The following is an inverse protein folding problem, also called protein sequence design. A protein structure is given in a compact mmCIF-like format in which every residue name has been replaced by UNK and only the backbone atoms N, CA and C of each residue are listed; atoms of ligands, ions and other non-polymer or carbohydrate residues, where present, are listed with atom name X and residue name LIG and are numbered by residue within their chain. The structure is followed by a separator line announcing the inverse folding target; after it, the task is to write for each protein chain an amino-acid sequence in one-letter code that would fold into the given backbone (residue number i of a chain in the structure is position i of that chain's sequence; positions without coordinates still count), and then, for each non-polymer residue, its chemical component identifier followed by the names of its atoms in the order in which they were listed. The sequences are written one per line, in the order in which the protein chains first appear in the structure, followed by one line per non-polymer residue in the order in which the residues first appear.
data_IF_600051731923
#
_entry.id   IF_600051731923
#
_cell.length_a   1.000
_cell.length_b   1.000
_cell.length_c   1.000
_cell.angle_alpha   90.00
_cell.angle_beta   90.00
_cell.angle_gamma   90.00
#
_symmetry.space_group_name_H-M   'P 1'
#
loop_
_entity.id
_entity.type
_entity.pdbx_description
1 polymer ?
#
# COMPACT_ATOMS: atom_id res chain seq x y z
N UNK A 1 -2.19 -78.19 -28.75
CA UNK A 1 -2.26 -76.98 -27.14
C UNK A 1 -2.13 -75.58 -27.00
N UNK A 2 -3.13 -74.94 -27.27
CA UNK A 2 -2.93 -73.66 -27.54
C UNK A 2 -2.70 -72.75 -26.34
N UNK A 3 -1.26 -72.01 -27.14
CA UNK A 3 -0.57 -70.61 -25.96
C UNK A 3 -1.27 -69.30 -25.99
N UNK A 4 -1.94 -69.07 -25.25
CA UNK A 4 -2.17 -67.54 -25.06
C UNK A 4 -1.10 -66.27 -24.94
N UNK A 5 -1.22 -65.56 -25.51
CA UNK A 5 -0.43 -64.39 -25.14
C UNK A 5 -0.81 -63.56 -24.66
N UNK A 6 -0.25 -63.33 -23.04
CA UNK A 6 -0.58 -62.02 -22.22
C UNK A 6 -0.44 -60.60 -22.81
N UNK A 7 -1.34 -59.98 -22.85
CA UNK A 7 -1.20 -58.43 -23.07
C UNK A 7 -0.65 -57.69 -21.99
N UNK A 8 0.19 -56.60 -22.42
CA UNK A 8 1.26 -56.25 -21.87
C UNK A 8 0.17 -54.45 -21.52
N UNK A 9 -0.40 -53.73 -20.45
CA UNK A 9 -0.93 -53.29 -20.52
C UNK A 9 0.03 -52.01 -20.06
N UNK A 10 0.62 -51.06 -20.73
CA UNK A 10 1.44 -50.10 -20.59
C UNK A 10 0.09 -48.68 -20.03
N UNK A 11 0.21 -48.63 -18.73
CA UNK A 11 -0.44 -47.19 -18.19
C UNK A 11 0.53 -46.41 -18.13
N UNK A 12 -0.04 -45.59 -19.35
CA UNK A 12 0.91 -44.11 -19.43
C UNK A 12 0.10 -43.06 -18.50
N UNK A 13 0.60 -42.63 -17.06
CA UNK A 13 0.78 -41.95 -16.21
C UNK A 13 0.67 -40.36 -17.12
N UNK A 14 -0.40 -40.12 -17.41
CA UNK A 14 -0.56 -38.19 -17.93
C UNK A 14 -0.28 -37.68 -16.61
N UNK A 15 0.26 -37.67 -16.09
CA UNK A 15 0.50 -36.55 -15.19
C UNK A 15 -0.01 -35.00 -15.54
N UNK A 16 -1.02 -34.85 -15.05
CA UNK A 16 -2.09 -33.18 -15.22
C UNK A 16 -0.73 -32.52 -14.06
N UNK A 17 0.16 -31.67 -14.56
CA UNK A 17 0.87 -30.97 -14.09
C UNK A 17 -0.17 -29.81 -13.54
N UNK A 18 -0.53 -29.63 -12.72
CA UNK A 18 -1.74 -28.28 -12.19
C UNK A 18 -0.23 -27.47 -11.64
N UNK A 19 -0.32 -26.47 -12.61
CA UNK A 19 0.89 -25.38 -12.52
C UNK A 19 0.17 -24.58 -11.31
N UNK A 20 1.10 -25.01 -10.17
CA UNK A 20 0.63 -24.52 -8.63
C UNK A 20 0.28 -23.16 -8.84
N UNK A 21 -0.56 -22.42 -8.90
CA UNK A 21 -0.65 -21.07 -8.85
C UNK A 21 0.23 -20.39 -8.02
N UNK A 22 1.10 -19.43 -8.42
CA UNK A 22 1.80 -18.93 -7.54
C UNK A 22 0.79 -18.32 -6.56
N UNK A 23 0.96 -18.26 -5.17
CA UNK A 23 0.08 -17.65 -4.36
C UNK A 23 0.37 -16.42 -3.65
N UNK A 24 -0.31 -15.29 -4.31
CA UNK A 24 0.28 -13.93 -3.70
C UNK A 24 0.21 -13.83 -2.21
N UNK A 25 0.90 -12.85 -2.04
CA UNK A 25 1.50 -13.14 -0.42
C UNK A 25 -0.06 -12.85 0.55
N UNK A 26 -0.79 -11.79 -0.05
CA UNK A 26 -2.28 -11.41 0.50
C UNK A 26 -3.01 -12.40 0.59
N UNK A 27 -2.96 -13.61 -0.17
CA UNK A 27 -3.74 -14.59 -0.42
C UNK A 27 -3.35 -15.68 1.32
N UNK A 28 -2.33 -15.38 1.55
CA UNK A 28 -1.50 -16.53 2.37
C UNK A 28 -2.31 -16.55 3.78
N UNK A 29 -3.06 -17.65 4.13
CA UNK A 29 -3.30 -17.70 5.90
C UNK A 29 -2.86 -17.21 6.62
N UNK A 30 -2.81 -16.84 7.86
CA UNK A 30 -2.26 -16.10 8.85
C UNK A 30 -1.38 -17.26 9.47
N UNK A 31 -0.16 -17.10 9.73
CA UNK A 31 0.37 -18.08 10.65
C UNK A 31 -0.11 -18.19 12.25
N UNK A 32 -0.41 -19.98 12.51
CA UNK A 32 -0.33 -19.87 13.96
C UNK A 32 0.25 -19.47 14.81
N UNK A 33 -0.65 -18.61 15.99
CA UNK A 33 0.64 -18.08 16.97
C UNK A 33 0.22 -16.29 16.39
N UNK A 34 -0.50 -15.73 15.30
CA UNK A 34 -0.49 -14.60 14.74
C UNK A 34 -1.71 -14.18 15.73
N UNK A 35 -1.34 -12.88 16.10
CA UNK A 35 -2.72 -11.95 17.30
C UNK A 35 -3.81 -11.60 16.57
N UNK A 36 -4.98 -11.69 16.96
CA UNK A 36 -6.28 -10.96 15.92
C UNK A 36 -5.92 -9.31 15.66
N UNK A 37 -4.89 -8.76 16.35
CA UNK A 37 -4.59 -7.28 16.30
C UNK A 37 -3.84 -7.78 14.85
N UNK A 38 -2.89 -8.32 14.66
CA UNK A 38 -2.37 -8.37 13.84
C UNK A 38 -2.90 -9.07 12.15
N UNK A 39 -3.76 -9.95 12.53
CA UNK A 39 -4.98 -10.51 11.25
C UNK A 39 -5.09 -9.53 10.69
N UNK A 40 -6.28 -8.53 11.72
CA UNK A 40 -6.87 -7.42 11.50
C UNK A 40 -6.17 -6.40 10.62
N UNK A 41 -5.32 -6.11 10.75
CA UNK A 41 -4.06 -5.41 10.67
C UNK A 41 -4.29 -5.35 8.73
N UNK A 42 -3.21 -6.83 9.09
CA UNK A 42 -2.78 -7.18 7.52
C UNK A 42 -3.93 -7.46 6.88
N UNK A 43 -5.37 -7.79 6.70
CA UNK A 43 -6.13 -8.10 6.18
C UNK A 43 -6.69 -6.28 5.76
N UNK A 44 -6.89 -5.60 6.35
CA UNK A 44 -6.84 -4.34 5.71
C UNK A 44 -5.98 -4.03 4.78
N UNK A 45 -4.78 -3.79 5.07
CA UNK A 45 -3.97 -3.48 4.24
C UNK A 45 -3.64 -4.47 2.84
N UNK A 46 -3.87 -5.56 2.86
CA UNK A 46 -4.01 -6.54 1.50
C UNK A 46 -5.03 -6.10 1.18
N UNK A 47 -6.65 -6.15 1.74
CA UNK A 47 -7.82 -5.84 0.82
C UNK A 47 -7.11 -4.58 -0.06
N UNK A 48 -6.70 -3.34 0.31
CA UNK A 48 -6.52 -1.93 -0.23
C UNK A 48 -5.53 -2.07 -1.35
N UNK A 49 -4.37 -3.08 -1.39
CA UNK A 49 -3.35 -3.41 -1.93
C UNK A 49 -4.00 -4.24 -3.43
N UNK A 50 -5.15 -5.07 -2.84
CA UNK A 50 -5.54 -5.93 -3.95
C UNK A 50 -6.47 -4.80 -4.88
N UNK A 51 -7.18 -4.23 -4.01
CA UNK A 51 -8.22 -2.97 -4.63
C UNK A 51 -7.43 -1.92 -5.55
N UNK A 52 -6.51 -1.63 -5.13
CA UNK A 52 -5.31 -0.85 -5.88
C UNK A 52 -4.67 -1.39 -7.30
N UNK A 53 -5.09 -2.89 -7.25
CA UNK A 53 -4.79 -3.57 -8.25
C UNK A 53 -3.18 -4.30 -8.43
N UNK A 54 -2.87 -4.04 -6.98
CA UNK A 54 -1.44 -4.96 -6.62
C UNK A 54 -0.18 -4.13 -7.52
N UNK A 55 -0.10 -2.97 -7.20
CA UNK A 55 1.26 -2.38 -7.83
C UNK A 55 2.31 -2.68 -6.47
N UNK A 56 3.65 -3.04 -7.14
CA UNK A 56 4.63 -2.65 -6.20
C UNK A 56 6.08 -2.73 -6.31
N UNK A 57 7.00 -2.56 -5.44
CA UNK A 57 8.22 -2.77 -5.86
C UNK A 57 8.79 -3.56 -5.47
N UNK A 58 9.81 -4.07 -6.32
CA UNK A 58 10.71 -5.42 -6.30
C UNK A 58 11.61 -5.47 -5.35
N UNK A 59 12.79 -6.80 -4.45
CA UNK A 59 13.30 -6.53 -3.46
C UNK A 59 14.54 -5.92 -4.11
N UNK A 60 14.78 -5.77 -5.72
CA UNK A 60 15.96 -4.61 -6.04
C UNK A 60 15.24 -3.04 -6.13
N UNK A 61 14.27 -2.86 -5.49
CA UNK A 61 13.77 -1.30 -5.44
C UNK A 61 13.26 -0.62 -6.65
N UNK A 62 13.06 -1.57 -7.77
CA UNK A 62 12.14 -1.37 -9.02
C UNK A 62 10.70 -1.41 -9.14
N UNK A 63 10.17 0.08 -8.84
CA UNK A 63 8.35 -0.19 -9.71
C UNK A 63 8.12 -0.93 -10.74
N UNK A 64 7.96 -2.08 -10.31
CA UNK A 64 7.86 -3.08 -11.57
C UNK A 64 6.02 -3.02 -12.00
N UNK A 65 5.21 -2.32 -11.26
CA UNK A 65 4.04 -2.45 -11.98
C UNK A 65 3.39 -1.20 -10.79
N UNK A 66 2.84 -0.35 -11.71
CA UNK A 66 1.89 0.62 -11.17
C UNK A 66 0.65 0.42 -12.02
N UNK A 67 -0.65 0.93 -10.86
CA UNK A 67 -1.64 0.90 -11.73
C UNK A 67 -2.69 2.31 -11.62
N UNK A 68 -3.29 2.62 -11.15
CA UNK A 68 -4.31 3.97 -11.28
C UNK A 68 -3.97 4.43 -9.60
N UNK A 69 -3.77 5.86 -10.31
CA UNK A 69 -3.26 6.51 -9.11
C UNK A 69 -3.80 7.60 -8.13
N UNK A 70 -3.48 8.37 -7.27
CA UNK A 70 -4.14 9.05 -6.08
C UNK A 70 -5.61 9.74 -6.65
N UNK A 71 -5.31 10.53 -7.67
CA UNK A 71 -6.31 11.43 -8.05
C UNK A 71 -7.29 11.33 -9.20
N UNK A 72 -7.09 10.02 -9.98
CA UNK A 72 -7.35 9.68 -10.92
C UNK A 72 -8.92 9.47 -11.07
N UNK A 73 -9.83 9.56 -12.15
CA UNK A 73 -11.10 9.45 -12.65
C UNK A 73 -11.40 7.54 -12.48
N UNK A 74 -9.98 6.64 -13.02
CA UNK A 74 -10.01 5.49 -13.41
C UNK A 74 -10.97 4.88 -12.00
N UNK A 75 -11.46 3.32 -12.42
CA UNK A 75 -12.30 2.73 -11.52
C UNK A 75 -11.10 1.87 -10.65
N UNK A 76 -11.13 1.45 -9.36
CA UNK A 76 -10.31 0.46 -8.73
C UNK A 76 -10.61 -0.83 -8.64
N UNK A 77 -9.94 -2.11 -8.70
CA UNK A 77 -10.40 -3.62 -9.16
C UNK A 77 -11.65 -4.25 -8.69
N UNK A 78 -12.58 -3.42 -7.79
CA UNK A 78 -13.98 -4.14 -7.72
C UNK A 78 -15.04 -2.73 -8.34
N UNK A 79 -14.35 -2.26 -9.84
CA UNK A 79 -15.15 -1.36 -10.12
C UNK A 79 -16.12 -0.67 -9.50
N UNK A 80 -15.78 -0.47 -7.76
CA UNK A 80 -16.50 0.58 -7.06
C UNK A 80 -16.28 2.44 -7.33
N UNK A 81 -15.76 2.53 -6.46
CA UNK A 81 -14.85 3.70 -6.38
C UNK A 81 -13.99 4.14 -7.29
N UNK A 82 -13.67 5.18 -7.99
CA UNK A 82 -12.80 5.89 -8.61
C UNK A 82 -11.65 5.82 -7.25
N UNK A 83 -10.57 5.75 -7.80
CA UNK A 83 -9.58 6.02 -7.21
C UNK A 83 -9.35 7.09 -6.02
N UNK A 84 -9.91 8.78 -6.96
CA UNK A 84 -9.45 9.54 -5.68
C UNK A 84 -10.72 9.80 -4.80
N UNK A 85 -11.48 9.22 -5.15
CA UNK A 85 -13.18 8.74 -4.13
C UNK A 85 -12.40 8.09 -3.06
N UNK A 86 -11.59 7.26 -3.44
CA UNK A 86 -11.04 5.87 -2.52
C UNK A 86 -10.21 6.70 -1.15
N UNK A 87 -9.25 7.86 -2.20
CA UNK A 87 -8.07 8.34 -1.14
C UNK A 87 -8.89 9.20 -0.27
N UNK A 88 -10.12 10.11 -0.57
CA UNK A 88 -11.12 11.26 -0.45
C UNK A 88 -11.49 10.77 1.11
N UNK A 89 -12.18 8.91 1.03
CA UNK A 89 -12.69 7.33 2.10
C UNK A 89 -11.32 7.19 3.28
N UNK A 90 -10.29 7.53 2.85
CA UNK A 90 -9.09 7.05 3.89
C UNK A 90 -8.97 8.37 5.11
N UNK A 91 -9.28 9.94 4.23
CA UNK A 91 -8.94 10.90 4.88
C UNK A 91 -10.34 11.07 6.00
N UNK A 92 -11.22 10.51 5.54
CA UNK A 92 -12.64 10.78 5.97
C UNK A 92 -12.59 9.75 7.20
N UNK A 93 -12.58 8.62 6.71
CA UNK A 93 -13.37 7.40 7.55
C UNK A 93 -12.09 7.09 8.40
N UNK A 94 -10.66 7.63 8.43
CA UNK A 94 -9.85 7.41 9.30
C UNK A 94 -10.14 8.47 10.40
N UNK A 95 -10.85 9.83 10.02
CA UNK A 95 -11.02 11.02 11.23
C UNK A 95 -9.46 11.60 11.38
N UNK A 96 -9.18 11.72 10.45
CA UNK A 96 -8.09 12.55 10.23
C UNK A 96 -7.88 13.73 9.20
N UNK A 97 -9.32 13.81 8.31
CA UNK A 97 -10.00 14.91 7.60
C UNK A 97 -10.42 16.58 8.51
N UNK A 98 -10.71 16.11 9.56
CA UNK A 98 -10.77 16.92 10.72
C UNK A 98 -9.80 18.10 11.08
N UNK A 99 -8.66 17.73 10.74
CA UNK A 99 -7.08 18.36 11.35
C UNK A 99 -6.72 19.06 9.98
N UNK A 100 -7.45 18.60 8.97
CA UNK A 100 -7.00 19.18 7.56
C UNK A 100 -7.46 20.62 7.13
N UNK A 101 -8.80 20.86 8.18
CA UNK A 101 -9.72 21.73 7.93
C UNK A 101 -9.22 23.06 7.33
N UNK A 102 -8.14 24.02 7.62
CA UNK A 102 -7.34 25.02 7.23
C UNK A 102 -6.66 25.05 5.97
N UNK A 103 -6.64 23.36 5.05
CA UNK A 103 -5.88 23.23 3.78
C UNK A 103 -7.20 23.55 2.87
N UNK A 104 -6.56 24.74 1.75
CA UNK A 104 -7.92 24.48 0.46
C UNK A 104 -8.06 23.24 0.00
N UNK A 105 -9.41 22.79 -0.49
CA UNK A 105 -10.30 21.93 -0.50
C UNK A 105 -10.33 20.80 0.29
N UNK A 106 -9.75 20.86 1.40
CA UNK A 106 -9.77 19.77 2.77
C UNK A 106 -11.50 19.54 2.91
N UNK A 107 -12.21 20.58 3.13
CA UNK A 107 -13.84 20.47 3.37
C UNK A 107 -14.31 19.99 1.87
N UNK A 108 -14.13 20.20 0.65
CA UNK A 108 -14.76 19.03 -0.83
C UNK A 108 -14.61 17.86 -0.88
N UNK A 109 -13.67 17.50 0.86
CA UNK A 109 -13.45 16.28 0.83
C UNK A 109 -14.43 15.09 1.98
N UNK A 110 -14.99 16.34 2.30
CA UNK A 110 -16.07 15.96 3.77
C UNK A 110 -16.85 14.91 3.11
N UNK A 111 -17.69 15.67 2.26
CA UNK A 111 -19.12 15.50 1.63
C UNK A 111 -18.80 15.75 0.30
N UNK A 112 -19.70 14.68 -0.76
CA UNK A 112 -19.30 15.41 -2.19
C UNK A 112 -21.05 15.74 -2.45
N UNK A 113 -20.81 17.23 -3.14
CA UNK A 113 -22.36 17.20 -3.68
C UNK A 113 -22.60 16.61 -4.77
N UNK A 114 -22.00 15.79 -5.75
CA UNK A 114 -21.87 15.57 -6.39
C UNK A 114 -21.77 16.79 -8.15
N UNK A 115 -20.83 17.89 -7.12
CA UNK A 115 -20.43 18.86 -8.80
C UNK A 115 -18.96 18.42 -9.32
N UNK A 116 -18.95 19.34 -10.39
CA UNK A 116 -17.47 19.14 -10.47
C UNK A 116 -16.42 20.16 -10.05
N UNK A 117 -17.05 21.18 -9.01
CA UNK A 117 -16.01 22.06 -8.47
C UNK A 117 -15.81 21.20 -7.44
N UNK A 118 -16.71 20.73 -6.36
CA UNK A 118 -16.04 20.09 -5.68
C UNK A 118 -15.45 19.00 -5.50
N UNK A 119 -15.75 17.83 -6.66
CA UNK A 119 -15.16 16.97 -6.82
C UNK A 119 -13.52 17.27 -7.49
N UNK A 120 -13.05 18.83 -7.93
CA UNK A 120 -11.75 19.06 -8.62
C UNK A 120 -11.44 19.84 -7.47
N UNK A 121 -11.77 20.52 -6.61
CA UNK A 121 -11.32 20.81 -5.52
C UNK A 121 -10.91 20.20 -4.46
N UNK A 122 -11.28 18.90 -4.10
CA UNK A 122 -11.45 17.89 -3.44
C UNK A 122 -9.52 17.37 -4.13
N UNK A 123 -10.22 16.62 -5.35
CA UNK A 123 -8.93 16.17 -6.42
C UNK A 123 -7.55 16.88 -6.09
N UNK A 124 -7.82 18.29 -5.93
CA UNK A 124 -6.49 19.05 -6.01
C UNK A 124 -5.86 19.26 -4.22
N UNK A 125 -6.76 19.05 -3.31
CA UNK A 125 -6.05 18.44 -1.60
C UNK A 125 -5.76 17.15 -1.84
N UNK A 126 -5.96 16.26 -2.69
CA UNK A 126 -5.37 15.20 -2.21
C UNK A 126 -4.19 14.52 -2.96
N UNK A 127 -3.77 15.39 -4.60
CA UNK A 127 -2.56 15.84 -4.72
C UNK A 127 -1.54 16.52 -3.89
N UNK A 128 -2.27 17.60 -3.45
CA UNK A 128 -1.08 18.98 -2.34
C UNK A 128 -0.90 17.89 -1.21
N UNK A 129 -1.25 17.15 -0.79
CA UNK A 129 -1.22 16.46 0.72
C UNK A 129 -0.98 15.14 1.21
N UNK A 130 0.01 14.52 0.79
CA UNK A 130 0.50 13.33 0.75
C UNK A 130 -0.87 12.41 2.18
N UNK A 131 -0.84 11.40 1.49
CA UNK A 131 -2.18 10.64 2.20
C UNK A 131 -1.52 9.51 3.17
N UNK A 132 -0.41 9.00 3.40
CA UNK A 132 0.12 8.18 3.73
C UNK A 132 -0.17 7.56 4.99
N UNK A 133 -0.03 8.75 5.96
CA UNK A 133 -0.24 8.65 7.26
C UNK A 133 -1.66 8.45 7.72
N UNK A 134 -3.11 9.27 6.73
CA UNK A 134 -4.00 9.25 6.64
C UNK A 134 -4.47 7.73 6.46
N UNK A 135 -3.77 6.82 5.73
CA UNK A 135 -3.95 5.30 5.15
C UNK A 135 -3.75 5.14 6.03
N UNK A 136 -2.36 4.77 6.81
CA UNK A 136 -2.63 4.24 7.96
C UNK A 136 -3.05 4.06 9.46
N UNK A 137 -3.74 5.50 9.47
CA UNK A 137 -4.40 5.72 10.70
C UNK A 137 -6.06 4.78 10.05
N UNK A 138 -6.14 5.12 9.00
CA UNK A 138 -7.62 4.31 8.38
C UNK A 138 -7.26 2.56 8.38
N UNK A 139 -6.10 2.10 8.44
CA UNK A 139 -5.94 1.09 8.17
C UNK A 139 -6.17 0.52 9.62
N UNK A 140 -5.34 1.45 10.85
CA UNK A 140 -6.03 0.77 12.38
C UNK A 140 -7.17 1.07 12.48
N UNK A 141 -8.29 2.18 12.05
CA UNK A 141 -9.15 2.10 12.18
C UNK A 141 -10.46 1.10 12.30
N UNK A 142 -9.93 0.40 10.75
CA UNK A 142 -10.44 -0.59 10.26
C UNK A 142 -10.22 -2.04 10.61
N UNK A 143 -8.95 -1.88 11.21
CA UNK A 143 -8.83 -3.24 12.00
C UNK A 143 -8.93 -3.17 13.21
N UNK A 144 -9.22 -2.47 13.58
CA UNK A 144 -10.15 -1.59 15.53
C UNK A 144 -9.26 -1.97 16.44
N UNK A 145 -7.71 -1.49 15.79
CA UNK A 145 -6.96 -1.33 16.88
C UNK A 145 -6.72 -0.40 18.16
N UNK A 146 -7.07 -0.62 19.44
CA UNK A 146 -7.01 0.20 20.47
C UNK A 146 -5.87 0.28 20.73
N UNK A 147 -5.99 2.06 21.10
CA UNK A 147 -4.97 2.60 21.76
C UNK A 147 -3.79 3.20 20.67
N UNK A 148 -4.18 3.05 19.60
CA UNK A 148 -3.67 3.54 18.32
C UNK A 148 -3.33 5.32 18.04
N UNK A 149 -2.44 6.27 18.31
CA UNK A 149 -2.58 7.49 18.26
C UNK A 149 -2.84 7.74 16.66
N UNK A 150 -4.17 8.13 15.92
CA UNK A 150 -4.38 8.40 14.14
C UNK A 150 -3.69 10.33 14.79
N UNK A 151 -3.35 10.12 13.00
CA UNK A 151 -2.80 11.58 12.98
C UNK A 151 -2.93 11.37 11.13
N UNK A 152 -2.20 13.00 11.24
CA UNK A 152 -2.09 13.09 9.21
C UNK A 152 -0.87 13.21 9.01
N UNK A 153 0.33 12.66 10.77
CA UNK A 153 2.09 12.75 10.55
C UNK A 153 2.12 11.58 10.81
N UNK A 154 3.08 10.51 10.17
CA UNK A 154 3.59 9.68 10.78
C UNK A 154 4.64 9.54 11.86
N UNK A 155 5.23 10.82 12.24
CA UNK A 155 6.01 10.91 13.45
C UNK A 155 5.02 10.90 14.59
N UNK A 156 3.86 11.04 14.21
CA UNK A 156 3.32 11.12 15.82
C UNK A 156 2.80 9.72 16.23
N UNK A 157 2.63 8.95 15.13
CA UNK A 157 2.66 7.04 15.50
C UNK A 157 4.15 6.89 16.26
N UNK A 158 5.48 7.38 15.54
CA UNK A 158 6.42 7.00 16.06
C UNK A 158 6.50 7.31 17.33
N UNK A 159 6.43 8.71 17.46
CA UNK A 159 6.56 9.80 18.96
C UNK A 159 5.67 8.78 20.40
N UNK A 160 4.41 8.42 19.60
CA UNK A 160 3.57 7.47 20.65
C UNK A 160 3.73 6.13 21.09
N UNK A 161 4.24 5.25 20.02
CA UNK A 161 5.42 4.14 20.06
C UNK A 161 6.57 4.58 21.26
N UNK A 162 7.11 5.46 21.15
CA UNK A 162 8.69 6.06 21.80
C UNK A 162 7.98 6.11 22.98
N UNK A 163 7.32 6.76 23.61
CA UNK A 163 6.81 7.84 24.88
C UNK A 163 5.80 6.84 25.36
N UNK A 164 4.75 5.85 24.94
CA UNK A 164 3.72 5.15 25.12
C UNK A 164 4.46 3.74 24.84
N UNK A 165 5.31 3.71 24.90
CA UNK A 165 6.04 2.22 24.38
C UNK A 165 5.88 0.64 25.23
N UNK A 166 5.41 1.34 26.70
CA UNK A 166 5.20 0.35 27.51
C UNK A 166 3.63 0.04 27.78
N UNK A 167 2.41 1.03 27.28
CA UNK A 167 1.17 1.08 27.09
C UNK A 167 0.17 1.33 26.16
N UNK A 168 0.69 1.84 25.39
CA UNK A 168 0.40 1.64 23.73
C UNK A 168 0.37 0.03 23.02
N UNK A 169 -0.53 0.43 21.99
CA UNK A 169 -0.30 -0.82 21.10
C UNK A 169 1.12 -1.50 20.51
N UNK A 170 2.20 -0.48 20.21
CA UNK A 170 3.33 -0.47 19.37
C UNK A 170 4.40 0.10 20.60
N UNK A 171 5.94 -0.87 20.44
CA UNK A 171 6.74 -0.54 21.52
C UNK A 171 7.87 -0.14 20.01
N UNK A 172 8.25 1.23 20.42
CA UNK A 172 9.48 1.82 19.46
C UNK A 172 11.06 0.76 19.17
N UNK A 173 11.40 0.33 18.51
CA UNK A 173 12.37 -0.39 18.67
C UNK A 173 13.32 -0.16 17.16
N UNK A 174 14.48 -0.86 17.23
CA UNK A 174 15.63 -1.02 16.16
C UNK A 174 15.35 -2.00 15.26
N UNK A 175 14.88 -1.13 14.08
CA UNK A 175 14.62 -2.35 12.61
C UNK A 175 16.04 -3.19 12.06
N UNK A 176 17.30 -2.66 12.50
CA UNK A 176 18.38 -3.15 11.80
C UNK A 176 18.44 -4.62 13.24
N UNK A 177 17.87 -4.45 14.19
CA UNK A 177 17.88 -5.34 15.15
C UNK A 177 16.97 -6.56 15.47
N UNK A 178 15.52 -5.67 15.82
CA UNK A 178 14.40 -6.34 15.65
C UNK A 178 13.82 -7.09 14.73
N UNK A 179 12.80 -8.40 14.75
CA UNK A 179 12.50 -8.96 13.84
C UNK A 179 10.98 -8.35 13.45
N UNK A 180 10.92 -8.49 12.47
CA UNK A 180 9.71 -7.52 11.68
C UNK A 180 8.65 -9.06 11.91
N UNK A 181 7.59 -8.57 11.95
CA UNK A 181 6.60 -9.34 11.60
C UNK A 181 5.05 -9.01 11.55
N UNK A 182 4.47 -9.48 10.75
CA UNK A 182 3.05 -8.82 10.32
C UNK A 182 2.00 -8.02 11.56
N UNK A 183 1.60 -7.04 10.61
CA UNK A 183 1.37 -6.48 11.83
C UNK A 183 1.82 -5.00 12.54
N UNK A 184 3.36 -5.42 12.46
CA UNK A 184 4.61 -4.03 12.33
C UNK A 184 4.51 -2.89 11.42
N UNK A 185 4.78 -1.69 11.80
CA UNK A 185 5.25 -0.85 11.17
C UNK A 185 6.60 -0.74 11.01
N UNK A 186 7.00 -0.65 9.67
CA UNK A 186 8.62 -0.19 9.27
C UNK A 186 8.31 1.17 8.91
N UNK A 187 8.50 2.20 9.68
CA UNK A 187 9.13 3.69 9.01
C UNK A 187 10.31 4.05 8.73
N UNK A 188 10.69 5.31 7.84
CA UNK A 188 11.64 5.79 7.22
C UNK A 188 11.37 7.50 7.33
N UNK A 189 12.93 7.91 7.73
CA UNK A 189 12.70 9.63 7.49
C UNK A 189 13.09 9.61 6.24
N UNK A 190 12.33 11.36 5.83
CA UNK A 190 12.50 11.59 4.79
C UNK A 190 13.05 13.44 4.51
N UNK A 191 13.20 13.96 3.48
CA UNK A 191 13.36 15.54 3.26
C UNK A 191 14.41 15.80 4.31
N UNK A 192 15.85 15.33 4.08
CA UNK A 192 17.07 15.38 4.79
C UNK A 192 18.35 15.39 3.97
N UNK A 193 19.27 16.09 4.01
CA UNK A 193 20.32 15.85 3.15
C UNK A 193 21.32 14.69 3.86
N UNK A 194 20.97 14.37 5.04
CA UNK A 194 21.62 13.04 6.46
C UNK A 194 20.73 12.12 6.53
N UNK A 195 20.80 10.52 6.51
CA UNK A 195 20.75 9.75 6.93
C UNK A 195 21.11 9.93 8.60
N UNK A 196 19.86 9.81 9.46
CA UNK A 196 20.01 9.39 10.95
C UNK A 196 19.88 8.49 11.40
N UNK A 197 18.94 7.48 10.82
CA UNK A 197 19.05 6.01 11.31
C UNK A 197 18.07 6.22 12.19
N UNK A 198 18.07 5.03 13.33
CA UNK A 198 17.38 4.43 14.73
C UNK A 198 18.11 5.42 15.69
N UNK A 199 19.24 5.44 15.78
CA UNK A 199 20.41 6.36 16.98
C UNK A 199 19.81 7.40 16.70
N UNK A 200 19.71 8.51 15.85
CA UNK A 200 19.73 9.86 15.34
C UNK A 200 17.67 10.71 15.62
N UNK A 201 17.17 9.48 15.32
CA UNK A 201 15.69 9.10 15.24
C UNK A 201 15.32 9.26 17.40
N UNK A 202 16.00 8.25 17.71
CA UNK A 202 15.76 8.31 19.23
C UNK A 202 16.43 9.47 19.69
N UNK A 203 17.81 9.92 19.76
CA UNK A 203 18.27 11.12 20.10
C UNK A 203 17.37 12.32 19.91
N UNK A 204 16.71 12.54 18.72
CA UNK A 204 15.26 13.43 18.46
C UNK A 204 14.29 12.98 19.41
N UNK A 205 13.73 12.15 19.40
CA UNK A 205 12.62 11.91 20.10
C UNK A 205 13.19 12.18 22.04
N UNK A 206 14.02 11.81 22.04
CA UNK A 206 14.31 12.11 23.42
C UNK A 206 15.23 13.69 24.17
N UNK A 207 14.68 14.65 22.91
CA UNK A 207 14.94 15.79 22.67
C UNK A 207 16.96 16.43 22.81
N UNK A 208 17.57 15.58 22.40
CA UNK A 208 19.19 15.57 22.28
C UNK A 208 19.08 16.25 21.05
N UNK A 209 17.99 15.73 20.22
CA UNK A 209 18.73 16.66 18.76
C UNK A 209 17.36 16.76 18.05
N UNK A 210 17.86 18.12 16.78
CA UNK A 210 16.44 18.31 16.39
C UNK A 210 15.52 17.65 15.54
N UNK A 211 14.39 17.55 15.72
CA UNK A 211 13.25 16.70 15.40
C UNK A 211 13.33 16.62 13.65
N UNK A 212 13.73 15.46 12.97
CA UNK A 212 12.91 15.17 11.62
C UNK A 212 11.19 15.35 11.81
N UNK A 213 11.05 16.35 10.86
CA UNK A 213 9.58 16.13 10.78
C UNK A 213 8.90 15.79 9.47
N UNK A 214 9.32 15.13 8.67
CA UNK A 214 8.83 14.37 7.64
C UNK A 214 9.26 13.12 7.98
N UNK A 215 8.49 11.83 7.93
CA UNK A 215 8.43 10.38 7.70
C UNK A 215 7.62 9.65 6.78
N UNK A 216 7.98 8.54 6.46
CA UNK A 216 6.68 7.33 6.43
C UNK A 216 6.87 6.01 7.14
N UNK A 217 5.55 5.35 7.10
CA UNK A 217 5.78 4.16 7.66
C UNK A 217 4.82 3.06 6.93
N UNK A 218 5.39 1.84 6.15
CA UNK A 218 4.46 0.82 5.77
C UNK A 218 4.17 -0.13 6.77
N UNK A 219 3.19 -1.00 6.22
CA UNK A 219 2.20 -2.04 6.85
C UNK A 219 3.98 -3.22 6.51
N UNK A 220 4.06 -3.85 7.88
CA UNK A 220 4.68 -5.63 7.56
C UNK A 220 3.00 -5.96 7.42
N UNK A 221 3.20 -7.03 6.15
CA UNK A 221 2.27 -8.16 5.77
C UNK A 221 2.55 -9.53 5.67
N UNK A 222 3.72 -9.85 5.74
CA UNK A 222 4.40 -11.22 5.80
C UNK A 222 5.78 -10.83 5.60
N UNK A 223 6.46 -12.16 6.60
CA UNK A 223 8.36 -12.12 6.15
C UNK A 223 8.56 -13.55 6.27
N UNK A 224 8.87 -13.80 5.40
CA UNK A 224 10.16 -14.87 4.85
C UNK A 224 8.96 -15.91 4.11
N UNK A 225 8.05 -15.70 3.83
CA UNK A 225 6.90 -16.80 3.08
C UNK A 225 7.67 -17.59 2.19
N UNK A 226 7.30 -19.01 2.95
CA UNK A 226 8.04 -20.23 2.18
C UNK A 226 9.62 -20.22 2.34
N UNK A 227 10.25 -19.53 3.17
CA UNK A 227 11.58 -19.39 3.20
C UNK A 227 12.03 -18.53 2.31
N UNK A 228 11.46 -17.39 1.77
CA UNK A 228 11.99 -17.14 0.10
C UNK A 228 12.84 -15.44 1.18
N UNK A 229 13.04 -15.54 2.48
CA UNK A 229 13.78 -14.35 2.74
C UNK A 229 13.27 -13.20 2.20
N UNK A 230 12.33 -12.63 2.43
CA UNK A 230 11.99 -11.37 1.80
C UNK A 230 10.78 -10.82 3.14
N UNK A 231 10.95 -9.46 3.14
CA UNK A 231 10.09 -8.61 4.00
C UNK A 231 9.19 -7.98 3.03
N UNK A 232 7.68 -7.99 2.97
CA UNK A 232 6.94 -7.94 2.73
C UNK A 232 6.12 -6.38 3.45
N UNK A 233 5.85 -5.43 2.78
CA UNK A 233 5.39 -4.07 3.07
C UNK A 233 4.35 -3.17 1.95
N UNK A 234 3.78 -2.96 2.90
CA UNK A 234 2.30 -2.07 2.18
C UNK A 234 2.30 -0.59 2.81
N UNK A 235 2.12 0.07 2.12
CA UNK A 235 2.39 1.59 2.52
C UNK A 235 1.39 2.27 0.98
N UNK A 236 0.30 3.19 2.17
CA UNK A 236 -0.24 4.47 1.04
C UNK A 236 0.71 5.68 0.60
N UNK A 237 0.21 6.43 -0.61
CA UNK A 237 0.93 7.01 -1.15
C UNK A 237 2.45 7.04 -1.82
N UNK A 238 2.82 5.22 -1.62
CA UNK A 238 4.08 5.40 -2.37
C UNK A 238 3.86 5.35 -3.76
N UNK A 239 4.46 6.40 -4.41
CA UNK A 239 3.82 6.61 -6.08
C UNK A 239 2.45 6.69 -6.11
N UNK A 240 2.03 7.75 -4.73
CA UNK A 240 0.46 8.03 -5.27
C UNK A 240 -0.31 6.62 -5.36
N UNK A 241 0.02 5.66 -5.06
CA UNK A 241 -0.67 4.41 -4.62
C UNK A 241 -0.87 3.66 -3.49
N UNK A 242 -1.41 2.33 -3.18
CA UNK A 242 -1.32 1.71 -2.20
C UNK A 242 -0.26 0.38 -2.45
N UNK A 243 1.17 0.75 -2.75
CA UNK A 243 2.11 -0.07 -3.10
C UNK A 243 2.72 -1.42 -1.82
N UNK A 244 2.51 -2.23 -2.33
CA UNK A 244 3.81 -3.36 -1.59
C UNK A 244 5.08 -2.95 -2.26
N UNK A 245 5.96 -3.06 -0.84
CA UNK A 245 7.34 -3.00 -1.26
C UNK A 245 7.55 -4.62 -0.84
N UNK A 246 9.02 -5.27 -1.46
CA UNK A 246 9.36 -6.57 -1.04
C UNK A 246 10.90 -5.50 -0.42
N UNK A 247 11.64 -6.12 0.79
CA UNK A 247 12.85 -6.10 1.05
C UNK A 247 13.23 -7.21 1.49
N UNK A 248 14.81 -7.57 1.41
CA UNK A 248 15.75 -8.43 1.86
C UNK A 248 15.73 -9.09 3.11
N UNK A 249 15.38 -10.20 3.69
CA UNK A 249 15.67 -10.41 4.83
C UNK A 249 16.81 -11.38 5.05
N UNK A 250 18.26 -11.22 6.27
CA UNK A 250 19.29 -11.75 6.61
C UNK A 250 18.34 -12.96 7.11
N UNK A 251 19.91 -14.11 7.27
CA UNK A 251 19.58 -15.60 7.60
C UNK A 251 18.62 -15.69 9.18
N UNK A 252 18.37 -14.47 9.69
CA UNK A 252 18.02 -14.56 11.28
C UNK A 252 16.67 -14.08 10.94
N UNK A 253 16.18 -13.49 9.85
CA UNK A 253 15.43 -13.16 9.59
C UNK A 253 14.50 -11.65 9.75
N UNK A 254 16.13 -11.15 10.26
CA UNK A 254 15.84 -9.24 10.55
C UNK A 254 16.13 -8.84 8.99
N UNK A 255 15.46 -7.62 8.59
CA UNK A 255 15.50 -6.90 7.64
C UNK A 255 16.95 -6.01 7.01
N UNK A 256 17.36 -6.89 6.12
CA UNK A 256 18.50 -6.38 5.33
C UNK A 256 18.40 -4.49 5.49
N UNK A 257 18.77 -3.61 6.06
CA UNK A 257 18.47 -2.38 5.52
C UNK A 257 19.65 -1.88 4.80
N UNK A 258 19.24 -1.03 3.53
CA UNK A 258 20.14 -1.04 2.29
C UNK A 258 20.51 0.47 2.61
N UNK A 259 21.72 1.28 2.23
CA UNK A 259 22.68 2.10 2.42
C UNK A 259 21.73 3.28 1.83
N UNK A 260 21.24 4.27 3.29
CA UNK A 260 20.03 5.56 2.13
C UNK A 260 21.29 6.03 0.96
N UNK A 261 20.23 6.76 0.15
CA UNK A 261 20.90 7.58 -0.73
C UNK A 261 20.93 8.80 -0.12
N UNK A 262 22.01 9.48 -0.14
CA UNK A 262 22.25 11.20 -0.06
C UNK A 262 21.15 12.23 -0.71
N UNK A 263 20.42 12.02 0.04
CA UNK A 263 19.16 13.67 -0.93
C UNK A 263 19.80 14.56 -0.96
N UNK A 264 20.09 14.95 -2.07
CA UNK A 264 21.17 16.65 -2.53
C UNK A 264 19.40 17.93 -2.58
N UNK A 265 18.39 16.96 -2.59
CA UNK A 265 17.35 17.59 -3.12
C UNK A 265 16.52 18.29 -1.80
N UNK A 266 16.29 19.48 -1.49
CA UNK A 266 15.11 19.69 -0.44
C UNK A 266 13.95 19.37 -0.76
N UNK A 267 13.49 18.10 -1.96
CA UNK A 267 12.24 17.99 -2.35
C UNK A 267 11.62 17.43 -1.42
N UNK A 268 10.38 17.93 -0.54
CA UNK A 268 9.76 17.03 0.56
C UNK A 268 8.86 15.91 0.23
N UNK A 269 9.02 15.24 -1.17
CA UNK A 269 8.15 14.29 -1.55
C UNK A 269 8.72 12.85 -1.19
N UNK A 270 7.88 11.83 -1.11
CA UNK A 270 8.86 10.56 -0.91
C UNK A 270 9.47 9.98 -2.96
N UNK A 271 8.48 10.46 -3.34
CA UNK A 271 8.80 10.38 -4.80
C UNK A 271 9.65 10.71 -5.42
N UNK A 272 10.14 11.95 -5.14
CA UNK A 272 11.53 12.94 -5.27
C UNK A 272 12.92 11.89 -4.84
N UNK A 273 12.82 10.69 -4.38
CA UNK A 273 14.23 10.13 -4.46
C UNK A 273 14.32 9.19 -5.57
N UNK A 274 13.76 9.40 -6.61
CA UNK A 274 14.17 8.95 -7.92
C UNK A 274 15.16 10.63 -8.84
N UNK A 275 14.63 11.73 -7.89
CA UNK A 275 15.59 12.75 -8.40
C UNK A 275 16.79 12.80 -7.73
N UNK A 276 17.15 11.89 -7.10
CA UNK A 276 18.56 11.43 -7.12
C UNK A 276 19.20 11.40 -8.45
N UNK A 277 20.29 13.42 -8.35
CA UNK A 277 21.16 13.03 -9.19
C UNK A 277 21.59 11.56 -10.02
N UNK A 278 21.44 10.63 -9.57
CA UNK A 278 22.10 9.45 -9.95
C UNK A 278 20.65 8.38 -11.17
N UNK A 279 19.70 8.36 -10.32
CA UNK A 279 18.87 7.22 -11.23
C UNK A 279 18.29 7.91 -12.53
N UNK A 280 18.93 7.66 -13.36
CA UNK A 280 18.59 8.07 -14.50
C UNK A 280 18.74 6.78 -15.78
N UNK A 281 17.66 6.84 -17.17
CA UNK A 281 17.78 5.39 -17.80
C UNK A 281 19.33 5.23 -18.09
N UNK A 282 20.33 6.18 -18.17
CA UNK A 282 21.92 5.58 -18.01
C UNK A 282 22.24 5.07 -17.09
N UNK A 283 21.90 4.95 -15.83
CA UNK A 283 22.45 4.34 -14.85
C UNK A 283 21.14 3.85 -13.62
N UNK A 284 20.21 2.60 -14.62
CA UNK A 284 19.10 2.13 -14.27
C UNK A 284 19.54 1.48 -12.92
N UNK A 285 20.95 0.83 -12.81
CA UNK A 285 21.45 0.01 -11.56
C UNK A 285 21.85 1.11 -10.06
N UNK A 286 21.18 2.59 -10.38
CA UNK A 286 21.10 3.09 -9.04
C UNK A 286 19.42 3.48 -8.89
N UNK A 287 18.47 2.80 -9.45
CA UNK A 287 17.41 3.46 -9.23
C UNK A 287 17.13 1.71 -8.02
N UNK A 288 17.48 2.73 -6.77
CA UNK A 288 16.46 1.67 -5.91
C UNK A 288 15.90 2.18 -4.72
N UNK A 289 14.40 2.31 -5.11
CA UNK A 289 13.79 2.97 -4.02
C UNK A 289 13.72 2.31 -3.12
N UNK A 290 14.18 1.39 -2.02
CA UNK A 290 14.39 0.69 -0.76
C UNK A 290 15.60 1.57 -0.58
N UNK A 291 16.82 2.14 -1.01
CA UNK A 291 17.71 3.23 -0.10
C UNK A 291 16.86 4.21 0.16
N UNK A 292 16.29 3.88 1.69
CA UNK A 292 16.17 4.89 2.48
C UNK A 292 16.33 5.04 3.67
N UNK A 293 16.18 5.99 4.62
CA UNK A 293 16.93 5.77 6.03
C UNK A 293 15.51 4.94 6.86
N UNK A 294 15.31 4.25 7.01
CA UNK A 294 14.91 3.43 7.71
C UNK A 294 14.88 3.61 8.63
N UNK A 295 14.58 3.91 10.40
CA UNK A 295 14.54 4.62 11.20
C UNK A 295 14.01 3.32 12.12
N UNK A 296 12.79 3.03 12.47
CA UNK A 296 12.24 2.94 13.13
C UNK A 296 11.36 1.40 12.98
N UNK A 297 11.64 0.20 13.26
CA UNK A 297 10.35 -0.63 13.35
C UNK A 297 9.16 -0.57 14.63
N UNK A 298 7.75 -0.18 14.56
CA UNK A 298 7.10 0.13 15.92
C UNK A 298 6.56 -1.75 15.07
N UNK A 299 6.71 -2.30 17.00
CA UNK A 299 6.71 -3.73 16.90
C UNK A 299 5.31 -3.60 17.40
N UNK A 300 3.97 -4.69 16.92
CA UNK A 300 3.19 -4.52 17.69
C UNK A 300 3.08 -5.49 18.91
N UNK A 301 2.16 -5.56 19.71
CA UNK A 301 2.11 -5.89 20.88
C UNK A 301 1.26 -7.40 20.73
N UNK A 302 1.62 -8.31 20.94
CA UNK A 302 0.56 -9.64 21.07
C UNK A 302 -0.43 -9.47 21.63
N UNK A 303 -0.64 -8.71 22.95
CA UNK A 303 -1.43 -8.44 23.92
C UNK A 303 -2.52 -7.02 23.33
N UNK A 304 -2.58 -6.37 22.05
CA UNK A 304 -2.66 -5.24 21.60
C UNK A 304 -4.25 -5.09 21.48
N UNK A 305 -4.76 -4.96 22.28
CA UNK A 305 -6.16 -4.99 22.25
C UNK A 305 -7.31 -4.11 20.99
N UNK A 306 -8.56 -5.03 20.70
CA UNK A 306 -8.91 -4.44 19.36
C UNK A 306 -10.62 -4.20 20.16
N UNK A 307 -11.18 -2.99 19.66
CA UNK A 307 -12.10 -2.97 19.41
C UNK A 307 -13.11 -3.04 18.64
N UNK A 308 -14.29 -3.37 18.45
CA UNK A 308 -15.31 -3.78 16.86
C UNK A 308 -15.08 -2.28 16.64
N UNK A 309 -14.43 -2.36 14.98
CA UNK A 309 -14.80 -0.62 14.14
C UNK A 309 -16.17 -0.49 13.61
N UNK A 310 -16.17 0.82 13.69
CA UNK A 310 -17.33 1.07 13.54
C UNK A 310 -18.26 0.88 12.53
N UNK A 311 -19.49 0.56 12.56
CA UNK A 311 -20.04 -0.40 11.25
C UNK A 311 -19.57 0.82 10.08
N UNK A 312 -19.40 0.24 9.22
CA UNK A 312 -19.17 1.03 8.21
C UNK A 312 -20.33 1.37 7.44
N UNK A 313 -20.85 2.49 7.23
CA UNK A 313 -22.44 2.54 6.72
C UNK A 313 -21.84 2.30 4.93
N UNK A 314 -22.76 1.34 4.50
CA UNK A 314 -22.93 0.98 3.08
C UNK A 314 -22.61 1.94 1.92
N UNK A 315 -21.34 2.10 1.25
CA UNK A 315 -20.94 2.99 0.32
C UNK A 315 -22.83 3.08 -0.69
N UNK A 316 -23.58 4.09 -0.37
CA UNK A 316 -24.91 4.35 -1.50
C UNK A 316 -24.80 3.74 -2.61
N UNK A 317 -25.14 2.65 -3.06
CA UNK A 317 -25.27 2.34 -4.47
C UNK A 317 -25.46 2.94 -5.29
N UNK A 318 -24.33 3.76 -6.18
CA UNK A 318 -25.33 4.61 -7.44
C UNK A 318 -26.16 3.97 -8.17
N UNK A 319 -27.21 4.96 -7.83
CA UNK A 319 -28.56 4.26 -8.40
C UNK A 319 -28.57 5.26 -9.90
N UNK A 320 -27.49 4.71 -10.74
CA UNK A 320 -27.81 4.95 -12.34
C UNK A 320 -28.82 4.36 -12.47
N UNK A 321 -29.88 5.38 -12.60
CA UNK A 321 -31.02 4.77 -13.46
C UNK A 321 -30.55 5.33 -14.59
N UNK A 322 -30.65 4.28 -15.77
CA UNK A 322 -30.24 4.76 -17.13
C UNK A 322 -31.09 6.24 -17.63
N UNK A 323 -30.72 7.48 -17.66
CA UNK A 323 -31.03 8.54 -17.79
C UNK A 323 -30.92 8.33 -19.43
N UNK A 324 -31.74 7.80 -19.92
CA UNK A 324 -32.39 7.62 -21.53
C UNK A 324 -31.63 9.68 -21.79
N UNK A 325 -30.22 10.32 -22.19
CA UNK A 325 -30.31 11.51 -22.75
C UNK A 325 -30.20 10.94 -23.94
N UNK A 326 -31.74 11.40 -24.95
CA UNK A 326 -31.59 11.86 -25.55
C UNK A 326 -30.66 12.47 -26.41
N UNK A 327 -29.88 12.25 -27.41
CA UNK A 327 -28.75 12.91 -28.17
C UNK A 327 -29.18 13.70 -28.98
N UNK A 328 -28.38 15.60 -28.65
CA UNK A 328 -28.85 16.57 -29.51
C UNK A 328 -28.84 16.21 -30.68
N UNK A 329 -29.96 16.73 -31.80
CA UNK A 329 -29.55 15.80 -33.04
C UNK A 329 -28.78 16.82 -34.07
N UNK A 330 -27.32 16.25 -34.31
CA UNK A 330 -26.43 16.99 -34.95
C UNK A 330 -25.20 16.33 -34.97
N UNK A 331 -24.85 15.14 -34.50
CA UNK A 331 -23.75 14.72 -34.76
C UNK A 331 -23.87 13.67 -36.07
N UNK A 332 -23.22 13.17 -36.94
CA UNK A 332 -23.25 12.37 -37.87
C UNK A 332 -22.09 10.89 -37.44
N UNK A 333 -23.34 10.11 -37.28
CA UNK A 333 -23.04 8.65 -37.08
C UNK A 333 -21.91 7.94 -37.92
N UNK A 334 -20.81 7.72 -37.84
CA UNK A 334 -19.76 6.86 -38.16
C UNK A 334 -20.17 5.68 -38.04
N UNK A 335 -20.49 5.25 -39.41
CA UNK A 335 -21.61 4.34 -39.70
C UNK A 335 -20.04 3.20 -40.20
N UNK A 336 -19.60 1.47 -39.47
CA UNK A 336 -18.80 0.66 -39.76
C UNK A 336 -18.94 0.52 -41.36
N UNK A 337 -17.76 0.57 -41.77
CA UNK A 337 -17.85 -0.64 -43.11
C UNK A 337 -18.73 -1.80 -42.98
N UNK A 338 -19.21 -2.34 -43.64
CA UNK A 338 -19.86 -3.68 -43.56
C UNK A 338 -18.27 -4.90 -44.14
N UNK A 339 -18.51 -5.72 -43.36
CA UNK A 339 -17.81 -6.62 -43.48
C UNK A 339 -18.03 -7.84 -44.82
N UNK A 340 -17.56 -7.71 -45.62
CA UNK A 340 -17.55 -8.39 -47.46
C UNK A 340 -17.05 -9.98 -46.74
N UNK A 341 -18.62 -10.48 -47.53
CA UNK A 341 -18.30 -11.90 -46.98
C UNK A 341 -17.95 -12.67 -48.52
N UNK A 342 -16.20 -13.54 -47.65
CA UNK A 342 -15.44 -14.39 -48.31
C UNK A 342 -16.57 -15.46 -49.08
N UNK A 343 -15.99 -15.89 -50.34
CA UNK A 343 -17.01 -16.69 -51.40
C UNK A 343 -16.43 -18.26 -50.39
N UNK A 344 -17.07 -18.95 -50.35
CA UNK A 344 -16.76 -20.23 -50.20
C UNK A 344 -16.21 -21.09 -51.42
N UNK A 345 -15.29 -21.68 -51.11
CA UNK A 345 -14.01 -22.52 -52.16
C UNK A 345 -14.94 -23.61 -52.00
N UNK A 346 -15.05 -24.12 -53.54
CA UNK A 346 -15.37 -25.77 -53.95
C UNK A 346 -14.53 -26.71 -53.68
#
# INVERSE_FOLDING_TARGET
MTVKPCQWLCLLLAGVGSSAAAAEVCDIPPRFGTSPAAIAIVRSACNEHRLWQRPFIDAKGRVVSLGVTEAESGYLADHGLVAWQRVAGYWRDSGTLASMGGRPGASSCAALDGTRYTASDCRAFLIDNPWSAAFISWVMTQSGLSGFHRSVRHLDYIRSAYDDGATGPYRFTDPAVEKPAPGDLLCLLRGRSTALGYAGLKAALGGSAPMPWQSHCDVVVAANVGGDRTLYLIGGNVFNTVMMRKMPLDRAGRVVLPTPQSDSSQDQNEDSVGIASECTPAHEELCDFNRRDWAALLKLRPDATMTAPPPSAPLPTPCIVPTDQAMPPGFPRVVPPRPETQPAQT
#
